data_IF_530942151149
#
_entry.id   IF_530942151149
#
_cell.length_a   1.000
_cell.length_b   1.000
_cell.length_c   1.000
_cell.angle_alpha   90.00
_cell.angle_beta   90.00
_cell.angle_gamma   90.00
#
_symmetry.space_group_name_H-M   'P 1'
#
loop_
_entity.id
_entity.type
_entity.pdbx_description
1 polymer ?
#
# COMPACT_ATOMS: atom_id res chain seq x y z
N UNK A 1 -20.62 21.60 12.74
CA UNK A 1 -19.58 20.19 12.20
C UNK A 1 -20.45 19.17 11.47
N UNK A 2 -20.40 18.90 10.13
CA UNK A 2 -20.96 17.65 10.15
C UNK A 2 -20.73 16.12 10.98
N UNK A 3 -21.74 15.75 11.32
CA UNK A 3 -21.99 14.59 12.22
C UNK A 3 -20.74 13.30 11.80
N UNK A 4 -19.52 13.05 12.35
CA UNK A 4 -19.12 11.89 11.66
C UNK A 4 -19.77 10.87 11.71
N UNK A 5 -20.64 10.01 10.90
CA UNK A 5 -20.99 8.93 11.28
C UNK A 5 -20.62 7.71 11.37
N UNK A 6 -20.06 7.55 12.82
CA UNK A 6 -19.74 6.90 13.71
C UNK A 6 -19.31 4.87 13.22
N UNK A 7 -20.70 5.18 12.49
CA UNK A 7 -20.45 3.41 11.97
C UNK A 7 -20.20 2.96 10.96
N UNK A 8 -19.81 4.46 10.08
CA UNK A 8 -19.14 3.83 8.29
C UNK A 8 -17.90 3.25 8.32
N UNK A 9 -18.34 2.06 7.72
CA UNK A 9 -16.72 0.82 7.77
C UNK A 9 -15.92 1.78 6.63
N UNK A 10 -15.24 1.53 6.67
CA UNK A 10 -13.65 1.54 5.83
C UNK A 10 -13.62 0.56 4.41
N UNK A 11 -14.06 1.36 3.44
CA UNK A 11 -14.11 1.05 2.05
C UNK A 11 -12.83 1.95 1.05
N UNK A 12 -12.32 2.59 1.60
CA UNK A 12 -11.21 3.37 0.36
C UNK A 12 -10.25 2.59 -0.02
N UNK A 13 -9.82 1.16 0.32
CA UNK A 13 -8.70 0.17 0.80
C UNK A 13 -7.42 0.74 0.92
N UNK A 14 -7.31 2.15 1.62
CA UNK A 14 -6.33 2.56 1.88
C UNK A 14 -5.20 1.55 3.14
N UNK A 15 -6.03 1.06 3.76
CA UNK A 15 -5.20 0.01 4.94
C UNK A 15 -4.67 -1.01 4.20
N UNK A 16 -5.69 -1.99 3.14
CA UNK A 16 -4.90 -3.00 1.96
C UNK A 16 -3.61 -2.61 1.70
N UNK A 17 -3.71 -1.08 0.92
CA UNK A 17 -2.36 -0.58 0.13
C UNK A 17 -0.91 -0.43 1.36
N UNK A 18 -1.97 0.24 2.39
CA UNK A 18 -0.55 0.25 3.35
C UNK A 18 -0.05 -1.37 4.04
N UNK A 19 -0.72 -2.49 4.70
CA UNK A 19 -0.64 -3.83 4.72
C UNK A 19 0.39 -4.42 3.55
N UNK A 20 0.30 -4.03 2.57
CA UNK A 20 0.97 -4.48 1.82
C UNK A 20 2.30 -3.94 0.89
N UNK A 21 2.47 -2.90 1.92
CA UNK A 21 3.82 -1.60 1.72
C UNK A 21 4.53 -2.02 2.44
N UNK A 22 5.56 -2.59 1.76
CA UNK A 22 6.76 -2.94 3.01
C UNK A 22 7.73 -2.07 3.57
N UNK A 23 7.09 -0.64 3.38
CA UNK A 23 7.98 0.27 3.79
C UNK A 23 7.01 1.18 4.61
N UNK A 24 5.37 0.74 4.65
CA UNK A 24 4.44 1.55 5.51
C UNK A 24 4.94 1.11 6.78
N UNK A 25 4.79 1.59 7.32
CA UNK A 25 4.87 1.45 9.28
C UNK A 25 3.29 0.88 10.04
N UNK A 26 2.37 0.90 8.78
CA UNK A 26 1.53 -0.03 9.05
C UNK A 26 1.52 -1.30 9.36
N UNK A 27 1.21 -1.84 10.76
CA UNK A 27 1.53 -3.55 10.65
C UNK A 27 -0.29 -4.13 11.50
N UNK A 28 -0.33 -5.22 11.09
CA UNK A 28 -1.29 -6.15 11.75
C UNK A 28 -0.96 -6.68 12.19
N UNK A 29 -1.62 -6.95 13.77
CA UNK A 29 -1.10 -7.76 14.30
C UNK A 29 -2.80 -9.21 14.90
N UNK A 30 -2.27 -10.37 14.27
CA UNK A 30 -3.42 -11.42 14.05
C UNK A 30 -3.57 -11.89 15.32
N UNK A 31 -2.49 -11.94 16.25
CA UNK A 31 -3.04 -12.02 17.78
C UNK A 31 -4.08 -11.63 18.64
N UNK A 32 -4.11 -10.28 18.41
CA UNK A 32 -4.88 -9.47 19.19
C UNK A 32 -6.18 -8.74 18.25
N UNK A 33 -5.59 -9.13 16.63
CA UNK A 33 -6.59 -8.62 15.08
C UNK A 33 -7.05 -7.35 15.45
N UNK A 34 -5.58 -6.48 15.63
CA UNK A 34 -5.57 -5.05 15.19
C UNK A 34 -4.97 -4.16 14.17
N UNK A 35 -4.93 -3.12 13.87
CA UNK A 35 -4.12 -2.56 13.24
C UNK A 35 -3.27 -1.55 13.88
N UNK A 36 -1.80 -1.44 13.93
CA UNK A 36 -1.05 -0.06 14.22
C UNK A 36 -0.37 0.57 13.47
N UNK A 37 0.33 1.72 13.61
CA UNK A 37 1.50 2.25 12.92
C UNK A 37 2.41 1.98 14.22
N UNK A 38 3.56 1.66 13.56
CA UNK A 38 5.26 0.99 14.27
C UNK A 38 5.56 3.10 14.11
N UNK A 39 6.10 3.59 14.65
CA UNK A 39 6.62 4.59 15.42
C UNK A 39 8.35 4.50 15.73
N UNK A 40 8.70 5.30 15.53
CA UNK A 40 10.33 5.47 15.98
C UNK A 40 10.48 4.41 17.24
N UNK A 41 11.49 3.72 17.93
CA UNK A 41 11.72 3.19 18.60
C UNK A 41 10.92 1.66 19.13
N UNK A 42 10.12 1.48 17.96
CA UNK A 42 8.76 0.24 18.06
C UNK A 42 7.45 0.88 18.56
N UNK A 43 7.68 1.91 19.17
CA UNK A 43 6.21 2.48 19.68
C UNK A 43 5.02 2.11 18.93
N UNK A 44 3.88 1.30 19.51
CA UNK A 44 3.04 0.89 18.65
C UNK A 44 1.75 2.39 18.79
N UNK A 45 1.03 2.54 17.78
CA UNK A 45 -0.54 3.35 18.01
C UNK A 45 -1.65 2.06 17.37
N UNK A 46 -2.34 1.98 18.43
CA UNK A 46 -3.67 1.34 17.81
C UNK A 46 -4.26 2.32 16.65
N UNK A 47 -4.85 1.06 15.58
CA UNK A 47 -5.96 2.07 14.32
C UNK A 47 -7.01 1.69 14.73
N UNK A 48 -8.08 2.60 14.70
CA UNK A 48 -9.34 2.30 15.06
C UNK A 48 -10.47 2.78 13.91
N UNK A 49 -9.98 3.72 13.20
CA UNK A 49 -10.36 4.25 11.78
C UNK A 49 -9.02 4.73 10.66
N UNK A 50 -9.88 4.53 9.71
CA UNK A 50 -8.96 5.36 8.17
C UNK A 50 -8.36 6.56 8.78
N UNK A 51 -7.33 6.90 8.56
CA UNK A 51 -6.78 8.34 8.59
C UNK A 51 -6.77 9.11 7.31
N UNK A 52 -7.15 8.83 6.29
CA UNK A 52 -7.38 8.68 4.65
C UNK A 52 -8.89 9.23 4.92
N UNK A 53 -10.33 8.43 5.04
CA UNK A 53 -11.22 8.73 4.51
C UNK A 53 -12.45 8.62 6.26
N UNK A 54 -11.73 8.48 7.25
CA UNK A 54 -12.47 8.74 8.34
C UNK A 54 -13.27 7.38 8.54
N UNK A 55 -13.63 6.64 7.69
CA UNK A 55 -14.10 5.09 8.09
C UNK A 55 -13.49 4.83 8.95
N UNK A 56 -14.46 3.05 9.92
CA UNK A 56 -13.97 2.45 10.59
C UNK A 56 -13.38 1.68 10.51
N UNK A 57 -12.52 0.74 10.95
CA UNK A 57 -11.95 -0.40 10.61
C UNK A 57 -12.54 -1.84 10.92
N UNK A 58 -12.16 -3.11 10.52
CA UNK A 58 -13.13 -4.03 11.35
C UNK A 58 -12.81 -4.17 12.43
N UNK A 59 -14.14 -4.81 13.09
CA UNK A 59 -13.81 -4.70 15.02
C UNK A 59 -12.79 -6.21 15.12
N UNK A 60 -12.09 -5.58 16.21
CA UNK A 60 -10.57 -6.25 16.62
C UNK A 60 -11.75 -7.81 16.90
N UNK A 61 -13.19 -7.98 17.89
CA UNK A 61 -13.29 -8.71 18.66
C UNK A 61 -14.32 -9.53 16.92
N UNK A 62 -14.34 -9.25 16.00
CA UNK A 62 -14.68 -10.02 14.62
C UNK A 62 -13.85 -9.97 13.87
N UNK A 63 -13.80 -11.52 12.65
CA UNK A 63 -13.44 -12.46 11.99
C UNK A 63 -12.89 -11.22 10.92
N UNK A 64 -11.42 -10.79 10.14
CA UNK A 64 -11.54 -9.47 8.97
C UNK A 64 -11.32 -10.48 7.74
N UNK A 65 -11.57 -10.44 6.81
CA UNK A 65 -10.40 -10.40 5.58
C UNK A 65 -9.46 -9.18 5.76
N UNK A 66 -8.43 -9.42 5.72
CA UNK A 66 -7.30 -8.35 5.13
C UNK A 66 -6.93 -9.00 3.89
N UNK A 67 -7.01 -8.09 2.84
CA UNK A 67 -6.39 -8.55 1.66
C UNK A 67 -4.35 -8.38 1.38
N UNK A 68 -4.20 -9.08 2.13
CA UNK A 68 -2.87 -9.47 2.09
C UNK A 68 -1.97 -10.18 0.67
N UNK A 69 -1.36 -9.41 0.02
CA UNK A 69 -0.73 -9.95 -0.69
C UNK A 69 -0.03 -11.48 -0.87
N UNK A 70 -0.11 -12.62 -1.91
CA UNK A 70 0.75 -13.97 -1.67
C UNK A 70 2.14 -13.86 -1.01
N UNK A 71 2.82 -14.49 -0.66
CA UNK A 71 3.96 -14.48 -0.32
C UNK A 71 4.86 -14.75 -1.78
N UNK A 72 5.73 -13.76 -1.81
CA UNK A 72 6.64 -13.67 -3.41
C UNK A 72 6.15 -12.88 -4.35
N UNK A 73 5.10 -12.33 -4.49
CA UNK A 73 4.10 -11.72 -5.44
C UNK A 73 4.64 -10.28 -5.40
N UNK A 74 5.30 -9.59 -4.84
CA UNK A 74 6.24 -8.51 -4.91
C UNK A 74 7.33 -9.14 -6.01
N UNK A 75 8.07 -9.79 -5.14
CA UNK A 75 9.53 -10.85 -5.73
C UNK A 75 9.13 -11.08 -7.19
N UNK A 76 7.85 -11.59 -7.81
CA UNK A 76 7.58 -12.05 -8.71
C UNK A 76 7.74 -10.53 -9.99
N UNK A 77 7.03 -9.70 -9.53
CA UNK A 77 6.78 -7.93 -10.46
C UNK A 77 7.95 -7.64 -10.23
N UNK A 78 9.14 -7.41 -8.89
CA UNK A 78 10.44 -7.02 -9.60
C UNK A 78 11.53 -7.98 -9.91
N UNK A 79 11.19 -9.10 -10.04
CA UNK A 79 12.14 -9.55 -11.66
C UNK A 79 11.13 -9.51 -12.56
N UNK A 80 10.55 -9.41 -13.04
CA UNK A 80 9.79 -9.21 -14.45
C UNK A 80 10.19 -7.72 -14.78
N UNK A 81 10.47 -6.59 -13.94
CA UNK A 81 10.59 -5.30 -14.27
C UNK A 81 12.17 -4.79 -14.16
N UNK A 82 12.88 -5.60 -13.51
CA UNK A 82 14.35 -5.38 -14.03
C UNK A 82 14.69 -5.50 -15.32
N UNK A 83 14.26 -5.52 -15.99
CA UNK A 83 15.11 -5.96 -17.68
C UNK A 83 14.57 -5.35 -18.28
N UNK A 84 13.55 -4.27 -17.68
CA UNK A 84 12.94 -3.07 -18.81
C UNK A 84 13.51 -1.75 -18.29
N UNK A 85 14.07 -1.76 -19.78
CA UNK A 85 14.98 -0.14 -19.98
C UNK A 85 13.94 1.39 -20.83
N UNK A 86 13.22 0.48 -20.86
CA UNK A 86 12.68 1.64 -22.00
C UNK A 86 11.46 1.15 -21.79
N UNK A 87 10.44 2.22 -22.57
CA UNK A 87 8.53 2.25 -22.98
C UNK A 87 8.47 1.31 -23.69
N UNK A 88 9.27 0.90 -24.69
CA UNK A 88 9.00 0.03 -25.68
C UNK A 88 9.71 -1.58 -25.23
N UNK A 89 10.36 -1.78 -24.25
CA UNK A 89 10.77 -2.89 -23.27
C UNK A 89 9.52 -2.57 -22.10
N UNK A 90 8.43 -1.73 -21.60
CA UNK A 90 7.73 -1.97 -20.79
C UNK A 90 6.66 -2.70 -21.26
N UNK A 91 6.16 -2.68 -22.61
CA UNK A 91 4.89 -2.87 -23.84
C UNK A 91 5.38 -4.48 -23.88
N UNK A 92 6.68 -4.37 -23.96
CA UNK A 92 7.01 -6.25 -24.75
C UNK A 92 7.33 -7.07 -23.58
N UNK A 93 7.32 -6.65 -22.59
CA UNK A 93 7.29 -7.31 -21.62
C UNK A 93 5.85 -7.56 -20.75
N UNK A 94 5.32 -6.93 -20.34
CA UNK A 94 4.01 -6.31 -20.04
C UNK A 94 2.64 -6.51 -20.66
N UNK A 95 2.54 -5.99 -21.71
CA UNK A 95 1.66 -5.99 -22.96
C UNK A 95 1.47 -4.23 -23.08
N UNK A 96 0.46 -4.51 -23.62
CA UNK A 96 -0.44 -2.63 -23.46
C UNK A 96 -0.23 -2.42 -22.20
N UNK A 97 0.24 -1.13 -21.93
CA UNK A 97 -0.41 -0.10 -20.85
C UNK A 97 -1.80 0.19 -20.68
N UNK A 98 -2.35 0.34 -19.58
CA UNK A 98 -3.81 0.45 -19.34
C UNK A 98 -3.90 2.43 -18.90
N UNK A 99 -2.57 2.94 -19.16
CA UNK A 99 -2.42 4.31 -19.14
C UNK A 99 -0.82 4.22 -20.02
N UNK A 100 -0.87 5.87 -20.65
CA UNK A 100 0.14 6.22 -21.09
C UNK A 100 0.22 7.48 -21.12
N UNK A 101 1.08 8.65 -20.61
CA UNK A 101 0.83 9.46 -20.77
C UNK A 101 2.38 10.99 -20.43
N UNK A 102 2.06 11.74 -20.50
CA UNK A 102 3.04 13.20 -20.20
C UNK A 102 2.40 13.67 -19.06
N UNK A 103 3.74 13.85 -17.80
CA UNK A 103 3.39 14.25 -17.16
C UNK A 103 4.29 15.66 -17.00
N UNK A 104 3.73 16.40 -17.09
CA UNK A 104 4.52 18.09 -17.10
C UNK A 104 4.45 18.49 -15.31
N UNK A 105 5.78 19.36 -15.71
CA UNK A 105 6.44 20.18 -14.74
C UNK A 105 5.48 21.50 -14.71
N UNK A 106 5.07 21.94 -13.98
CA UNK A 106 4.31 23.22 -13.73
C UNK A 106 4.57 24.22 -12.78
N UNK A 107 5.18 25.65 -12.97
CA UNK A 107 5.67 26.22 -12.12
C UNK A 107 4.51 27.62 -11.92
N UNK A 108 4.71 28.07 -10.38
CA UNK A 108 3.86 29.10 -9.88
C UNK A 108 4.74 30.36 -10.85
N UNK A 109 3.59 31.30 -10.81
CA UNK A 109 4.06 32.11 -11.41
C UNK A 109 2.93 33.81 -10.82
N UNK A 110 3.34 34.80 -11.08
CA UNK A 110 2.49 35.72 -10.69
C UNK A 110 1.04 35.63 -10.78
N UNK A 111 0.84 35.02 -12.40
CA UNK A 111 -0.77 34.70 -13.00
C UNK A 111 -1.67 33.33 -13.00
N UNK A 112 -0.43 32.60 -12.03
CA UNK A 112 -1.11 30.72 -11.61
C UNK A 112 -0.13 30.19 -12.00
N UNK A 113 -1.14 29.25 -12.22
CA UNK A 113 -0.08 27.76 -12.54
C UNK A 113 0.41 27.72 -14.07
N UNK A 114 2.08 27.64 -14.72
CA UNK A 114 1.69 27.55 -16.23
C UNK A 114 2.98 26.36 -16.10
N UNK A 115 2.73 25.63 -17.28
CA UNK A 115 3.87 24.71 -17.75
C UNK A 115 4.67 24.94 -17.59
N UNK A 116 5.98 24.20 -17.01
CA UNK A 116 7.37 24.62 -17.10
C UNK A 116 8.05 23.91 -18.63
N UNK A 117 7.91 24.77 -19.71
CA UNK A 117 8.56 24.01 -21.34
C UNK A 117 9.96 24.43 -21.11
N UNK A 118 10.68 24.80 -19.86
CA UNK A 118 12.34 24.32 -20.42
C UNK A 118 12.54 22.71 -19.63
N UNK A 119 11.39 21.90 -18.64
CA UNK A 119 11.68 20.93 -18.21
C UNK A 119 11.02 19.52 -19.44
N UNK A 120 11.96 18.89 -19.90
CA UNK A 120 11.21 17.78 -20.88
C UNK A 120 10.38 17.04 -19.61
N UNK A 121 8.86 16.97 -20.59
CA UNK A 121 7.91 15.77 -19.78
C UNK A 121 8.65 14.41 -19.42
N UNK A 122 7.83 13.86 -18.02
CA UNK A 122 8.35 12.40 -17.87
C UNK A 122 6.93 11.99 -18.38
N UNK A 123 7.22 10.59 -19.42
CA UNK A 123 6.56 9.67 -19.61
C UNK A 123 6.01 8.68 -18.78
N UNK A 124 4.64 8.81 -17.91
CA UNK A 124 3.73 7.71 -17.22
C UNK A 124 3.36 7.08 -17.93
N UNK A 125 3.87 5.63 -17.67
CA UNK A 125 3.19 4.19 -18.09
C UNK A 125 2.62 3.66 -16.95
N UNK A 126 1.26 3.34 -17.04
CA UNK A 126 1.23 2.62 -15.71
C UNK A 126 0.08 0.82 -16.02
N UNK A 127 0.14 0.39 -15.56
CA UNK A 127 -0.52 -1.34 -15.61
C UNK A 127 -1.41 -1.40 -14.50
N UNK A 128 -2.53 -1.66 -14.39
CA UNK A 128 -3.22 -1.93 -13.58
C UNK A 128 -3.98 -3.45 -13.55
N UNK A 129 -3.21 -4.04 -14.47
CA UNK A 129 -3.73 -5.80 -14.59
C UNK A 129 -2.72 -6.52 -14.56
N UNK A 130 -1.52 -6.40 -14.43
CA UNK A 130 -0.25 -7.67 -13.63
C UNK A 130 -0.29 -8.13 -12.94
N UNK A 131 -1.34 -7.69 -11.88
CA UNK A 131 -1.33 -8.22 -10.33
C UNK A 131 -2.48 -7.97 -9.51
N UNK A 132 -3.34 -8.61 -8.82
CA UNK A 132 -4.63 -8.60 -7.90
C UNK A 132 -3.90 -7.52 -7.16
N UNK A 133 -3.10 -7.33 -6.54
CA UNK A 133 -2.00 -6.37 -5.36
C UNK A 133 -1.80 -5.48 -5.73
N UNK A 134 -1.08 -5.50 -6.89
CA UNK A 134 -0.07 -4.38 -6.94
C UNK A 134 -0.38 -3.32 -8.46
N UNK A 135 -0.13 -1.99 -8.76
CA UNK A 135 0.17 -2.01 -9.92
C UNK A 135 1.26 -0.99 -10.02
N UNK A 136 1.68 -1.46 -11.74
CA UNK A 136 3.26 -0.92 -12.43
C UNK A 136 3.38 0.23 -12.59
N UNK A 137 4.02 1.41 -12.34
CA UNK A 137 4.40 2.56 -12.77
C UNK A 137 6.02 2.50 -13.14
N UNK A 138 5.77 3.03 -14.50
CA UNK A 138 7.03 3.36 -15.23
C UNK A 138 7.26 4.98 -15.60
N UNK A 139 8.37 5.77 -14.71
CA UNK A 139 8.79 6.93 -14.94
C UNK A 139 9.65 7.26 -15.86
N UNK A 140 9.70 7.37 -17.48
CA UNK A 140 10.69 7.82 -18.21
C UNK A 140 11.00 9.18 -18.85
N UNK A 141 12.23 9.05 -17.77
CA UNK A 141 13.16 10.80 -18.15
C UNK A 141 13.83 10.66 -19.25
N UNK A 142 14.58 11.84 -19.95
CA UNK A 142 15.21 11.82 -20.86
C UNK A 142 16.15 10.55 -21.08
N UNK A 143 17.23 10.42 -20.29
CA UNK A 143 18.46 9.56 -20.03
C UNK A 143 18.10 8.58 -18.72
N UNK A 144 17.25 8.73 -17.92
CA UNK A 144 17.13 7.45 -16.45
C UNK A 144 15.40 7.27 -16.95
N UNK A 145 15.49 5.82 -15.99
CA UNK A 145 13.70 5.46 -15.96
C UNK A 145 13.70 5.53 -14.64
N UNK A 146 12.26 5.60 -13.51
CA UNK A 146 11.70 4.60 -12.24
C UNK A 146 11.07 3.70 -12.58
N UNK A 147 11.44 2.89 -11.52
CA UNK A 147 9.86 1.53 -11.66
C UNK A 147 9.52 1.34 -10.34
N UNK A 148 7.98 1.50 -10.43
CA UNK A 148 7.43 1.05 -8.67
C UNK A 148 6.21 0.36 -8.62
N UNK A 149 6.16 -0.17 -7.84
CA UNK A 149 5.55 -1.68 -7.11
C UNK A 149 4.67 -0.66 -6.93
N UNK A 150 2.90 -0.41 -7.04
CA UNK A 150 2.17 0.59 -6.03
C UNK A 150 1.28 -0.38 -5.55
N UNK A 151 1.04 -0.88 -4.21
CA UNK A 151 -0.06 -1.64 -3.46
C UNK A 151 -1.17 -0.90 -3.69
N UNK A 152 -2.73 -1.87 -4.65
CA UNK A 152 -3.88 -1.23 -4.65
C UNK A 152 -4.73 -1.00 -3.72
N UNK A 153 -5.48 -0.45 -3.37
CA UNK A 153 -6.44 0.15 -2.65
C UNK A 153 -7.26 -0.95 -2.58
N UNK A 154 -7.14 -2.06 -1.91
CA UNK A 154 -7.92 -2.91 -1.45
C UNK A 154 -8.55 -3.13 -0.12
N UNK A 155 -9.83 -3.27 0.14
CA UNK A 155 -10.68 -2.74 1.17
C UNK A 155 -10.64 -4.17 2.25
N UNK A 156 -10.22 -3.66 3.73
CA UNK A 156 -10.50 -4.86 4.46
C UNK A 156 -11.84 -5.16 4.43
N UNK A 157 -12.29 -6.60 4.85
CA UNK A 157 -14.02 -6.76 4.90
C UNK A 157 -14.13 -7.15 6.44
N UNK A 158 -14.49 -6.93 6.97
CA UNK A 158 -15.15 -7.68 8.16
C UNK A 158 -16.20 -8.64 7.86
N UNK A 159 -16.06 -10.21 8.26
CA UNK A 159 -16.76 -11.59 8.12
C UNK A 159 -17.61 -11.62 9.76
N UNK A 160 -18.58 -12.74 9.13
CA UNK A 160 -19.72 -12.95 10.26
C UNK A 160 -18.75 -14.22 11.12
N UNK A 161 -18.94 -13.39 12.34
CA UNK A 161 -18.39 -14.69 13.16
C UNK A 161 -17.48 -13.67 14.35
N UNK A 162 -17.29 -14.38 15.83
CA UNK A 162 -16.59 -13.98 16.41
C UNK A 162 -15.21 -14.09 15.85
N UNK A 163 -13.75 -13.72 16.12
CA UNK A 163 -12.86 -13.59 16.17
C UNK A 163 -12.38 -14.56 17.74
N UNK A 164 -12.16 -15.77 17.45
CA UNK A 164 -11.84 -16.75 18.95
C UNK A 164 -10.42 -16.95 18.86
N UNK A 165 -9.67 -16.16 20.12
CA UNK A 165 -9.22 -16.15 20.02
C UNK A 165 -8.37 -17.45 20.50
N UNK A 166 -6.93 -18.25 19.92
CA UNK A 166 -6.46 -19.41 20.30
C UNK A 166 -6.22 -19.59 21.62
N UNK A 167 -7.15 -20.54 22.06
CA UNK A 167 -7.12 -20.72 23.68
C UNK A 167 -5.61 -21.09 23.67
N UNK A 168 -4.68 -20.63 23.98
CA UNK A 168 -3.51 -20.98 24.54
C UNK A 168 -3.16 -21.40 26.27
N UNK A 169 -3.30 -22.21 26.49
CA UNK A 169 -3.35 -23.09 27.67
C UNK A 169 -2.12 -22.73 28.17
N UNK A 170 -0.66 -22.63 27.52
CA UNK A 170 0.24 -22.28 28.02
C UNK A 170 0.48 -20.90 28.14
N UNK A 171 0.99 -20.23 29.59
CA UNK A 171 0.92 -19.05 29.52
C UNK A 171 2.86 -18.53 28.53
N UNK A 172 2.26 -17.53 28.03
CA UNK A 172 3.59 -16.59 27.15
C UNK A 172 4.66 -16.41 28.35
N UNK A 173 5.34 -17.51 28.54
CA UNK A 173 6.92 -17.11 29.04
C UNK A 173 7.53 -17.29 27.86
N UNK A 174 7.43 -16.37 27.46
CA UNK A 174 8.74 -15.74 26.31
C UNK A 174 9.70 -14.38 27.09
N UNK A 175 10.16 -14.48 27.28
CA UNK A 175 11.19 -13.16 28.24
C UNK A 175 11.79 -12.24 26.95
N UNK A 176 10.81 -11.30 27.08
CA UNK A 176 11.20 -10.36 25.25
C UNK A 176 12.29 -9.95 25.00
N UNK A 177 13.88 -10.20 26.46
CA UNK A 177 14.86 -9.74 26.39
C UNK A 177 16.16 -11.02 25.53
N UNK A 178 15.42 -12.25 25.76
CA UNK A 178 16.90 -13.24 25.33
C UNK A 178 17.00 -13.34 23.84
N UNK A 179 16.26 -13.15 22.52
CA UNK A 179 16.33 -12.77 21.52
C UNK A 179 16.92 -11.69 20.63
N UNK A 180 17.33 -10.93 21.40
CA UNK A 180 17.61 -9.49 20.63
C UNK A 180 19.26 -9.51 20.48
N UNK A 181 20.23 -10.46 21.04
CA UNK A 181 21.38 -10.61 21.11
C UNK A 181 21.59 -11.15 20.36
N UNK A 182 21.48 -11.26 19.40
CA UNK A 182 22.07 -12.51 17.77
C UNK A 182 22.06 -11.72 16.71
#
# INVERSE_FOLDING_TARGET
>A
MAGIDDERMCECGWLGAQLNDPDSPVGYDSLSNSFHFTGPDRAQYSMYYCPFCGGKFPDSNKRMNVPLAPPGERIRLETMIRSVESADDATRVLGPPDYDGLMRTYRQTADGMTVDSSVTPTRNIEYYNVSDWYNIEFYFHSDEHTAKIVPKNLSATQLEGTFDFPESDDPIVGDLDDELHG
#
